data_IF_902161394222
#
_entry.id   IF_902161394222
#
_cell.length_a   1.000
_cell.length_b   1.000
_cell.length_c   1.000
_cell.angle_alpha   90.00
_cell.angle_beta   90.00
_cell.angle_gamma   90.00
#
_symmetry.space_group_name_H-M   'P 1'
#
loop_
_entity.id
_entity.type
_entity.pdbx_description
1 polymer ?
#
# COMPACT_ATOMS: atom_id res chain seq x y z
N UNK A 1 -29.91 2.03 -14.48
CA UNK A 1 -28.90 2.13 -13.06
C UNK A 1 -27.61 1.12 -13.35
N UNK A 2 -26.37 2.11 -13.59
CA UNK A 2 -25.18 1.85 -13.57
C UNK A 2 -25.06 0.80 -12.20
N UNK A 3 -24.37 -0.89 -12.34
CA UNK A 3 -23.82 -1.12 -11.11
C UNK A 3 -21.97 -1.47 -11.08
N UNK A 4 -21.74 -1.35 -10.29
CA UNK A 4 -20.24 -1.43 -9.82
C UNK A 4 -20.28 -2.76 -8.77
N UNK A 5 -19.49 -3.84 -9.35
CA UNK A 5 -19.30 -4.40 -7.99
C UNK A 5 -17.59 -3.97 -7.86
N UNK A 6 -18.04 -4.67 -5.33
CA UNK A 6 -16.96 -4.13 -4.88
C UNK A 6 -16.61 -5.48 -4.25
N UNK A 7 -15.34 -6.01 -4.09
CA UNK A 7 -14.76 -6.99 -3.29
C UNK A 7 -14.51 -6.83 -2.50
N UNK A 8 -15.22 -7.08 -0.92
CA UNK A 8 -14.42 -5.94 0.49
C UNK A 8 -13.82 -7.33 1.30
N UNK A 9 -12.35 -6.77 1.37
CA UNK A 9 -11.64 -7.70 2.41
C UNK A 9 -12.40 -7.67 3.98
N UNK A 10 -11.85 -8.29 5.14
CA UNK A 10 -11.68 -8.07 6.83
C UNK A 10 -10.65 -8.27 6.98
N UNK A 11 -10.37 -7.63 8.02
CA UNK A 11 -9.05 -7.61 8.89
C UNK A 11 -9.03 -7.71 10.31
N UNK A 12 -8.21 -8.41 11.00
CA UNK A 12 -8.28 -8.67 12.69
C UNK A 12 -7.83 -6.82 12.99
N UNK A 13 -6.90 -6.71 12.59
CA UNK A 13 -6.58 -5.30 12.94
C UNK A 13 -7.15 -4.43 12.14
N UNK A 14 -7.39 -3.90 11.28
CA UNK A 14 -7.80 -2.73 10.67
C UNK A 14 -9.27 -3.41 10.41
N UNK A 15 -10.39 -3.35 11.38
CA UNK A 15 -11.55 -3.90 11.54
C UNK A 15 -12.68 -3.01 10.62
N UNK A 16 -12.35 -1.99 10.09
CA UNK A 16 -13.45 -1.13 9.64
C UNK A 16 -12.76 -1.04 8.11
N UNK A 17 -11.74 -2.08 7.34
CA UNK A 17 -11.03 -1.65 6.22
C UNK A 17 -12.37 -2.10 5.23
N UNK A 18 -12.86 -2.69 5.43
CA UNK A 18 -14.24 -2.94 4.29
C UNK A 18 -15.11 -2.07 4.62
N UNK A 19 -15.58 -1.35 5.39
CA UNK A 19 -16.12 -0.19 5.15
C UNK A 19 -15.51 1.59 4.94
N UNK A 20 -14.62 1.83 5.13
CA UNK A 20 -13.33 2.70 4.59
C UNK A 20 -12.97 2.42 3.06
N UNK A 21 -12.93 1.44 2.57
CA UNK A 21 -12.91 1.31 0.84
C UNK A 21 -14.54 1.74 0.55
N UNK A 22 -15.40 0.79 0.88
CA UNK A 22 -16.63 0.97 0.45
C UNK A 22 -17.47 2.59 0.49
N UNK A 23 -16.76 3.20 1.83
CA UNK A 23 -17.20 4.74 1.72
C UNK A 23 -15.95 5.48 0.92
N UNK A 24 -14.93 5.29 0.56
CA UNK A 24 -14.30 5.91 -0.06
C UNK A 24 -14.93 5.77 -1.25
N UNK A 25 -14.88 5.21 -2.07
CA UNK A 25 -15.52 4.31 -3.56
C UNK A 25 -16.81 5.65 -3.65
N UNK A 26 -17.58 5.33 -2.58
CA UNK A 26 -19.00 5.66 -2.65
C UNK A 26 -18.74 7.54 -2.65
N UNK A 27 -18.05 7.98 -1.50
CA UNK A 27 -17.87 9.17 -1.64
C UNK A 27 -16.84 10.20 -2.65
N UNK A 28 -16.55 8.95 -3.51
CA UNK A 28 -15.25 9.31 -4.87
C UNK A 28 -16.15 9.36 -5.34
N UNK A 29 -17.24 9.01 -6.07
CA UNK A 29 -18.56 8.61 -7.07
C UNK A 29 -19.19 10.09 -6.67
N UNK A 30 -19.75 10.28 -5.67
CA UNK A 30 -20.51 11.55 -5.16
C UNK A 30 -20.27 12.75 -5.32
N UNK A 31 -18.93 12.82 -5.48
CA UNK A 31 -18.01 13.79 -5.58
C UNK A 31 -17.96 14.65 -6.72
N UNK A 32 -17.47 12.97 -7.65
CA UNK A 32 -17.81 13.21 -9.39
C UNK A 32 -18.90 13.44 -9.88
N UNK A 33 -19.91 13.88 -9.05
CA UNK A 33 -21.29 13.74 -9.44
C UNK A 33 -22.16 12.75 -10.16
N UNK A 34 -21.41 11.26 -9.67
CA UNK A 34 -22.02 9.96 -10.41
C UNK A 34 -22.82 9.17 -9.17
N UNK A 35 -24.20 10.36 -8.95
CA UNK A 35 -25.13 9.36 -7.74
C UNK A 35 -25.85 8.33 -8.50
N UNK A 36 -25.90 8.19 -9.83
CA UNK A 36 -26.35 7.11 -11.17
C UNK A 36 -25.72 6.20 -11.15
N UNK A 37 -25.08 5.40 -9.85
CA UNK A 37 -23.75 4.17 -10.23
C UNK A 37 -24.30 3.48 -8.37
N UNK A 38 -24.99 2.25 -8.55
CA UNK A 38 -24.84 1.81 -7.39
C UNK A 38 -23.63 0.43 -7.24
N UNK A 39 -23.61 0.72 -6.06
CA UNK A 39 -22.69 -0.12 -5.57
C UNK A 39 -22.94 -0.97 -5.21
N UNK A 40 -22.69 -2.76 -5.69
CA UNK A 40 -23.05 -4.12 -5.39
C UNK A 40 -21.87 -4.66 -4.05
N UNK A 41 -21.67 -4.91 -3.46
CA UNK A 41 -20.59 -5.31 -2.40
C UNK A 41 -20.61 -7.03 -2.52
N UNK A 42 -19.57 -7.77 -2.56
CA UNK A 42 -18.90 -9.18 -1.78
C UNK A 42 -18.48 -9.04 -0.95
N UNK A 43 -18.24 -10.25 0.04
CA UNK A 43 -17.07 -9.99 1.53
C UNK A 43 -16.42 -11.61 1.05
N UNK A 44 -14.90 -10.80 0.73
CA UNK A 44 -14.10 -11.79 0.29
C UNK A 44 -13.53 -12.84 1.90
N UNK A 45 -14.03 -12.71 2.62
CA UNK A 45 -13.58 -12.84 4.01
C UNK A 45 -11.92 -12.01 4.07
N UNK A 46 -10.69 -12.77 4.97
CA UNK A 46 -9.42 -11.96 4.25
C UNK A 46 -8.63 -12.18 3.29
N UNK A 47 -9.55 -12.44 2.07
CA UNK A 47 -8.68 -12.94 0.34
C UNK A 47 -8.08 -14.04 0.48
N UNK A 48 -8.06 -14.99 1.28
CA UNK A 48 -7.10 -16.16 1.28
C UNK A 48 -7.71 -17.46 0.89
N UNK A 49 -8.67 -17.37 0.65
CA UNK A 49 -9.77 -18.35 0.23
C UNK A 49 -10.06 -18.00 -1.04
N UNK A 50 -10.08 -19.04 -2.24
CA UNK A 50 -9.41 -18.78 -3.78
C UNK A 50 -10.88 -18.96 -4.03
N UNK A 51 -11.34 -20.21 -3.22
CA UNK A 51 -12.86 -20.34 -3.94
C UNK A 51 -14.14 -19.14 -3.13
N UNK A 52 -13.80 -18.95 -2.19
CA UNK A 52 -15.05 -17.42 -1.81
C UNK A 52 -14.83 -16.13 -2.63
N UNK A 53 -13.05 -16.00 -3.32
CA UNK A 53 -13.31 -15.05 -4.17
C UNK A 53 -13.41 -15.08 -5.51
N UNK A 54 -13.30 -16.55 -5.96
CA UNK A 54 -14.16 -16.72 -7.17
C UNK A 54 -15.03 -16.61 -7.43
N UNK A 55 -15.94 -17.05 -6.72
CA UNK A 55 -17.45 -16.93 -6.46
C UNK A 55 -18.42 -15.81 -6.06
N UNK A 56 -17.59 -14.73 -5.11
CA UNK A 56 -18.02 -13.53 -4.89
C UNK A 56 -17.68 -12.60 -6.21
N UNK A 57 -16.42 -13.31 -6.95
CA UNK A 57 -16.66 -12.23 -8.20
C UNK A 57 -17.17 -12.88 -9.40
N UNK A 58 -17.53 -14.20 -9.77
CA UNK A 58 -18.55 -14.62 -9.99
C UNK A 58 -20.06 -14.19 -10.36
N UNK A 59 -20.69 -14.23 -9.05
CA UNK A 59 -21.74 -13.77 -8.53
C UNK A 59 -22.18 -12.34 -9.00
N UNK A 60 -21.46 -11.64 -8.73
CA UNK A 60 -20.96 -9.51 -8.89
C UNK A 60 -21.18 -10.24 -10.69
N UNK A 61 -20.44 -10.69 -11.47
CA UNK A 61 -20.71 -10.67 -12.79
C UNK A 61 -21.87 -11.49 -13.62
N UNK A 62 -21.98 -12.63 -13.07
CA UNK A 62 -23.07 -13.32 -13.42
C UNK A 62 -24.43 -12.70 -13.01
N UNK A 63 -24.59 -12.97 -11.94
CA UNK A 63 -26.28 -12.71 -10.81
C UNK A 63 -26.36 -11.26 -10.94
N UNK A 64 -24.87 -10.54 -10.45
CA UNK A 64 -25.49 -8.72 -10.14
C UNK A 64 -25.99 -8.21 -11.72
N UNK A 65 -24.98 -8.62 -12.50
CA UNK A 65 -24.73 -7.94 -13.73
C UNK A 65 -24.16 -6.81 -13.79
N UNK A 66 -23.04 -6.53 -13.32
CA UNK A 66 -21.85 -6.05 -13.13
C UNK A 66 -21.42 -5.05 -14.37
N UNK A 67 -21.30 -3.76 -13.96
CA UNK A 67 -20.45 -3.45 -15.82
C UNK A 67 -18.77 -3.41 -15.54
N UNK A 68 -18.31 -3.15 -14.24
CA UNK A 68 -16.87 -3.89 -13.65
C UNK A 68 -16.77 -4.01 -12.27
N UNK A 69 -15.89 -4.69 -11.70
CA UNK A 69 -15.44 -4.77 -10.06
C UNK A 69 -14.21 -4.50 -10.02
N UNK A 70 -14.35 -3.54 -8.68
CA UNK A 70 -13.28 -3.32 -8.17
C UNK A 70 -12.65 -4.01 -6.72
N UNK A 71 -11.88 -3.90 -5.90
CA UNK A 71 -11.67 -5.15 -4.83
C UNK A 71 -10.17 -4.98 -4.40
N UNK A 72 -10.03 -4.91 -3.07
CA UNK A 72 -8.82 -4.67 -2.68
C UNK A 72 -7.93 -6.34 -1.91
N UNK A 73 -7.69 -6.34 -3.36
CA UNK A 73 -6.66 -7.97 -3.06
C UNK A 73 -5.85 -8.26 -3.65
N UNK A 74 -4.89 -8.74 -3.68
CA UNK A 74 -3.10 -9.09 -3.84
C UNK A 74 -3.18 -9.37 -5.24
N UNK A 75 -2.04 -9.15 -5.90
CA UNK A 75 -1.94 -9.76 -7.73
C UNK A 75 -2.19 -11.10 -7.60
N UNK A 76 -2.19 -12.27 -6.64
CA UNK A 76 -2.33 -13.74 -6.74
C UNK A 76 -3.62 -13.72 -7.06
N UNK A 77 -4.58 -13.54 -6.24
CA UNK A 77 -6.06 -13.21 -6.41
C UNK A 77 -6.18 -12.54 -7.89
N UNK A 78 -5.91 -11.41 -8.15
CA UNK A 78 -6.05 -10.90 -9.55
C UNK A 78 -5.64 -12.01 -10.96
N UNK A 79 -4.64 -12.89 -10.29
CA UNK A 79 -4.32 -14.01 -11.59
C UNK A 79 -5.33 -14.87 -11.77
N UNK A 80 -5.84 -15.40 -9.72
CA UNK A 80 -6.66 -15.93 -10.53
C UNK A 80 -8.10 -16.11 -10.62
N UNK A 81 -8.39 -14.37 -10.77
CA UNK A 81 -10.31 -13.81 -11.17
C UNK A 81 -9.83 -13.65 -13.06
N UNK A 82 -8.36 -13.60 -13.04
CA UNK A 82 -8.09 -13.55 -14.56
C UNK A 82 -9.04 -13.85 -16.19
N UNK A 83 -9.07 -15.41 -16.06
CA UNK A 83 -9.62 -16.37 -16.75
C UNK A 83 -10.94 -15.96 -16.81
N UNK A 84 -11.77 -15.53 -15.47
CA UNK A 84 -13.24 -14.93 -15.06
C UNK A 84 -13.82 -13.71 -16.05
N UNK A 85 -12.60 -12.82 -16.05
CA UNK A 85 -12.44 -11.71 -16.29
C UNK A 85 -12.51 -11.20 -17.72
N UNK A 86 -11.56 -12.15 -18.29
CA UNK A 86 -11.35 -12.59 -20.05
C UNK A 86 -12.77 -12.95 -20.50
N UNK A 87 -13.11 -14.32 -20.18
CA UNK A 87 -14.29 -14.64 -20.66
C UNK A 87 -15.48 -13.89 -20.51
N UNK A 88 -15.38 -13.17 -19.59
CA UNK A 88 -17.31 -12.13 -19.40
C UNK A 88 -16.33 -10.45 -19.85
N UNK A 89 -15.88 -10.66 -20.61
CA UNK A 89 -15.26 -9.39 -20.89
C UNK A 89 -15.40 -8.28 -20.46
N UNK A 90 -15.36 -8.48 -18.85
CA UNK A 90 -15.20 -7.13 -17.91
C UNK A 90 -13.64 -6.88 -17.55
N UNK A 91 -14.10 -5.25 -17.16
CA UNK A 91 -12.61 -5.11 -16.56
C UNK A 91 -12.46 -5.28 -14.32
N UNK A 92 -11.18 -5.77 -13.71
CA UNK A 92 -11.07 -5.43 -12.74
C UNK A 92 -9.98 -4.66 -11.88
N UNK A 93 -10.39 -3.93 -11.50
CA UNK A 93 -9.34 -2.95 -10.52
C UNK A 93 -9.28 -3.42 -9.45
N UNK A 94 -7.89 -3.72 -9.51
CA UNK A 94 -7.29 -4.26 -8.26
C UNK A 94 -6.57 -3.16 -7.52
N UNK A 95 -6.91 -2.84 -5.90
CA UNK A 95 -6.73 -1.98 -5.04
C UNK A 95 -5.58 -2.79 -4.35
N UNK A 96 -4.46 -2.44 -4.05
CA UNK A 96 -3.29 -3.37 -3.48
C UNK A 96 -2.29 -2.30 -3.00
N UNK A 97 -2.00 -2.86 -1.65
CA UNK A 97 -0.86 -1.90 -0.90
C UNK A 97 0.16 -1.73 -1.66
N UNK A 98 0.65 -2.71 -2.72
CA UNK A 98 1.90 -2.84 -3.24
C UNK A 98 3.27 -3.71 -2.41
N UNK A 99 2.96 -3.94 -1.58
CA UNK A 99 3.05 -4.98 -0.86
C UNK A 99 4.08 -6.52 -1.33
N UNK A 100 3.80 -7.08 -2.53
CA UNK A 100 4.18 -7.57 -3.46
C UNK A 100 3.72 -7.21 -4.98
N UNK A 101 4.76 -7.46 -5.61
CA UNK A 101 4.74 -7.48 -7.00
C UNK A 101 4.33 -8.80 -7.78
N UNK A 102 3.69 -8.19 -9.50
CA UNK A 102 3.45 -9.66 -9.73
C UNK A 102 4.85 -9.82 -10.43
N UNK A 103 4.71 -11.30 -10.66
CA UNK A 103 6.44 -12.28 -11.11
C UNK A 103 6.18 -12.09 -12.35
N UNK A 104 4.87 -12.39 -13.16
CA UNK A 104 4.72 -11.87 -14.23
C UNK A 104 4.13 -10.44 -14.75
N UNK A 105 4.88 -9.89 -15.60
CA UNK A 105 4.35 -8.78 -15.90
C UNK A 105 3.39 -8.52 -17.52
N UNK A 106 2.55 -9.94 -17.64
CA UNK A 106 1.95 -10.35 -18.86
C UNK A 106 1.01 -9.15 -19.11
N UNK A 107 0.47 -8.41 -20.49
CA UNK A 107 0.08 -7.34 -19.99
C UNK A 107 -1.69 -8.02 -20.37
N UNK A 108 -2.69 -7.66 -19.63
CA UNK A 108 -4.27 -8.21 -19.52
C UNK A 108 -4.67 -7.07 -19.69
N UNK A 109 -5.69 -6.52 -20.70
CA UNK A 109 -5.94 -5.22 -20.68
C UNK A 109 -7.57 -5.16 -20.02
N UNK A 110 -8.15 -7.00 -19.41
CA UNK A 110 -9.19 -6.73 -18.32
C UNK A 110 -8.71 -6.61 -16.88
N UNK A 111 -7.53 -6.30 -16.74
CA UNK A 111 -6.59 -6.43 -15.40
C UNK A 111 -5.94 -4.67 -15.07
N UNK A 112 -6.76 -3.60 -14.27
CA UNK A 112 -6.03 -2.47 -13.90
C UNK A 112 -5.73 -2.76 -12.27
N UNK A 113 -4.40 -2.18 -12.22
CA UNK A 113 -3.96 -2.06 -10.46
C UNK A 113 -4.27 -0.60 -10.43
N UNK A 114 -4.58 -0.29 -9.70
CA UNK A 114 -4.02 0.95 -8.10
C UNK A 114 -3.71 0.62 -7.10
N UNK A 115 -2.54 1.43 -6.71
CA UNK A 115 -1.61 0.87 -5.55
C UNK A 115 -1.09 1.58 -4.69
N UNK A 116 -0.33 1.25 -3.68
CA UNK A 116 0.03 2.33 -2.73
C UNK A 116 1.73 2.09 -2.83
N UNK A 117 1.83 1.28 -3.61
CA UNK A 117 3.29 0.75 -3.94
C UNK A 117 4.06 0.92 -2.39
N UNK A 118 3.74 -0.11 -1.11
CA UNK A 118 4.48 0.21 -0.40
C UNK A 118 6.04 -0.54 -0.37
N UNK A 119 6.25 -1.71 -1.60
CA UNK A 119 7.78 -2.09 -1.84
C UNK A 119 8.51 -1.11 -2.55
N UNK A 120 8.26 -0.08 -2.86
CA UNK A 120 8.85 1.02 -3.86
C UNK A 120 9.06 2.17 -2.57
N UNK A 121 7.80 2.11 -2.20
CA UNK A 121 8.02 3.42 -0.55
C UNK A 121 9.39 2.60 0.20
N UNK A 122 9.57 1.47 0.40
CA UNK A 122 10.35 0.57 1.32
C UNK A 122 11.67 1.18 0.60
N UNK A 123 11.84 0.60 -0.97
CA UNK A 123 12.91 1.08 -1.64
C UNK A 123 13.73 2.36 -1.26
N UNK A 124 12.89 3.04 -1.41
CA UNK A 124 13.17 4.84 -1.21
C UNK A 124 13.58 5.07 0.11
N UNK A 125 12.93 4.16 1.36
CA UNK A 125 13.02 4.46 2.40
C UNK A 125 14.55 4.29 2.65
N UNK A 126 15.10 2.90 2.21
CA UNK A 126 16.21 2.56 2.37
C UNK A 126 17.31 3.64 1.70
N UNK A 127 17.50 3.82 0.65
CA UNK A 127 18.20 4.76 0.09
C UNK A 127 18.55 5.94 0.70
N UNK A 128 17.30 6.60 1.01
CA UNK A 128 17.10 7.87 2.44
C UNK A 128 18.35 7.21 2.99
N UNK A 129 18.35 6.08 3.97
CA UNK A 129 19.43 6.11 4.52
C UNK A 129 20.64 6.30 4.71
N UNK A 130 20.92 5.84 3.46
CA UNK A 130 22.43 6.05 2.54
C UNK A 130 22.70 7.17 2.27
N UNK A 131 21.57 8.42 1.85
CA UNK A 131 21.69 9.95 1.27
C UNK A 131 22.24 10.42 2.78
N UNK A 132 21.70 9.81 3.91
CA UNK A 132 21.48 10.69 5.12
C UNK A 132 23.20 10.46 5.87
N UNK A 133 24.09 9.61 4.97
CA UNK A 133 25.20 9.16 5.12
C UNK A 133 25.37 7.71 6.23
N UNK A 134 24.39 7.12 6.30
CA UNK A 134 24.87 5.63 6.74
C UNK A 134 24.95 4.52 5.77
N UNK A 135 26.09 3.58 5.78
CA UNK A 135 26.54 2.98 5.05
C UNK A 135 26.41 1.44 5.00
N UNK A 136 25.96 1.53 6.58
CA UNK A 136 25.79 -0.20 7.61
C UNK A 136 24.24 -0.02 7.55
N UNK A 137 23.53 -1.03 7.87
CA UNK A 137 22.71 -1.58 8.00
C UNK A 137 22.09 -2.24 8.95
N UNK A 138 21.18 -2.69 9.93
CA UNK A 138 20.75 -3.25 10.28
C UNK A 138 19.00 -3.72 9.88
N UNK A 139 18.40 -5.04 9.49
CA UNK A 139 16.88 -4.86 8.86
C UNK A 139 16.69 -5.83 10.43
N UNK A 140 15.44 -4.87 10.44
CA UNK A 140 14.65 -5.43 11.84
C UNK A 140 12.91 -5.67 11.38
N UNK A 141 12.55 -7.06 11.38
CA UNK A 141 10.79 -6.87 11.03
C UNK A 141 10.13 -7.69 11.40
N UNK A 142 8.69 -7.61 11.68
CA UNK A 142 7.48 -8.37 12.24
C UNK A 142 8.15 -9.52 11.61
N UNK A 143 7.28 -10.61 12.54
CA UNK A 143 7.38 -11.46 11.85
C UNK A 143 6.69 -12.22 10.51
N UNK A 144 5.78 -11.37 10.36
CA UNK A 144 4.53 -11.77 9.21
C UNK A 144 5.37 -10.98 8.07
N UNK A 145 5.30 -9.74 8.61
CA UNK A 145 5.82 -8.60 7.65
C UNK A 145 7.10 -8.79 7.11
N UNK A 146 7.99 -9.71 6.95
CA UNK A 146 9.30 -10.62 6.75
C UNK A 146 9.12 -10.95 5.76
N UNK A 147 7.79 -11.53 5.24
CA UNK A 147 7.34 -12.25 4.41
C UNK A 147 6.90 -11.27 3.16
N UNK A 148 6.82 -10.31 2.87
CA UNK A 148 6.42 -9.63 2.15
C UNK A 148 7.42 -8.99 1.09
N UNK A 149 7.47 -8.88 0.18
CA UNK A 149 8.70 -7.72 -1.05
C UNK A 149 9.41 -6.74 -0.33
N UNK A 150 8.47 -6.43 0.56
CA UNK A 150 8.95 -4.42 1.26
C UNK A 150 10.35 -5.71 1.48
N UNK A 151 10.91 -6.46 2.42
CA UNK A 151 12.27 -7.23 2.85
C UNK A 151 13.19 -7.10 1.47
N UNK A 152 12.85 -7.68 0.84
CA UNK A 152 13.75 -7.21 -0.49
C UNK A 152 13.95 -5.86 -1.27
N UNK A 153 12.89 -5.35 -0.91
CA UNK A 153 13.16 -3.93 -1.49
C UNK A 153 13.59 -2.75 -0.58
N UNK A 154 13.66 -3.25 0.94
CA UNK A 154 14.48 -2.27 1.57
C UNK A 154 16.01 -2.42 1.84
N UNK A 155 16.06 -4.07 1.81
CA UNK A 155 17.50 -4.11 1.40
C UNK A 155 18.21 -4.45 -0.24
N UNK A 156 17.53 -4.38 -1.38
CA UNK A 156 18.00 -4.29 -2.52
C UNK A 156 17.98 -2.34 -2.67
N UNK A 157 17.25 -1.32 -1.66
CA UNK A 157 17.27 -0.29 -1.96
C UNK A 157 18.41 0.34 -1.29
N UNK A 158 18.60 -0.23 -0.36
CA UNK A 158 20.05 -0.12 0.68
C UNK A 158 21.12 -0.29 -0.53
N UNK A 159 21.40 -1.55 -0.80
CA UNK A 159 22.77 -1.99 -1.61
C UNK A 159 23.04 -1.05 -2.65
N UNK A 160 21.73 -1.06 -3.57
CA UNK A 160 21.76 -0.15 -4.69
C UNK A 160 21.94 1.40 -4.85
N UNK A 161 22.18 1.72 -3.32
CA UNK A 161 22.61 3.34 -2.74
C UNK A 161 23.79 2.71 -2.61
N UNK A 162 24.58 2.32 -2.05
CA UNK A 162 25.55 1.87 -2.05
C UNK A 162 26.17 1.37 -0.17
N UNK A 163 24.35 1.00 0.34
CA UNK A 163 24.57 0.80 1.29
C UNK A 163 24.93 -1.19 1.94
N UNK A 164 25.35 -1.77 2.93
CA UNK A 164 25.67 -3.01 2.66
C UNK A 164 24.91 -3.20 4.31
N UNK A 165 23.80 -4.57 4.24
CA UNK A 165 23.30 -4.64 5.18
C UNK A 165 23.76 -5.74 6.08
N UNK A 166 23.83 -5.80 7.39
CA UNK A 166 25.32 -6.78 8.33
C UNK A 166 24.30 -7.09 9.29
N UNK A 167 22.99 -7.08 9.00
CA UNK A 167 22.38 -7.59 10.25
C UNK A 167 20.52 -7.82 9.51
N UNK A 168 19.96 -9.01 10.26
CA UNK A 168 18.79 -9.08 9.60
C UNK A 168 18.37 -10.14 10.84
N UNK A 169 17.35 -9.42 11.43
CA UNK A 169 16.68 -10.19 12.99
C UNK A 169 14.78 -9.96 12.29
N UNK A 170 14.27 -11.24 12.32
CA UNK A 170 12.93 -10.99 12.53
C UNK A 170 12.39 -11.52 13.86
N UNK A 171 11.39 -10.55 14.56
CA UNK A 171 10.91 -10.75 16.10
C UNK A 171 9.75 -11.85 16.31
N UNK A 172 9.51 -12.27 17.36
CA UNK A 172 8.50 -13.02 17.67
C UNK A 172 7.07 -12.45 16.73
N UNK A 173 6.34 -13.99 16.99
CA UNK A 173 5.50 -13.39 16.54
C UNK A 173 4.12 -13.23 17.10
N UNK A 174 4.60 -13.22 18.55
CA UNK A 174 3.34 -12.90 19.66
C UNK A 174 4.15 -11.24 20.66
N UNK A 175 2.82 -11.09 21.51
CA UNK A 175 3.41 -10.17 22.00
C UNK A 175 4.64 -10.68 23.26
N UNK A 176 4.51 -11.74 23.67
CA UNK A 176 5.37 -12.20 24.80
C UNK A 176 6.86 -12.76 24.04
N UNK A 177 6.65 -13.24 22.98
CA UNK A 177 7.94 -13.83 22.17
C UNK A 177 8.39 -12.35 21.28
N UNK A 178 8.43 -11.31 21.26
CA UNK A 178 8.50 -10.06 20.47
C UNK A 178 9.92 -9.19 21.61
N UNK A 179 10.87 -9.57 20.70
CA UNK A 179 12.30 -9.16 21.11
C UNK A 179 13.37 -8.85 19.92
N UNK A 180 13.75 -7.78 20.68
CA UNK A 180 15.15 -6.81 19.84
C UNK A 180 16.39 -7.00 20.42
N UNK A 181 16.21 -7.88 21.43
CA UNK A 181 17.42 -8.43 22.54
C UNK A 181 19.18 -8.57 21.60
N UNK A 182 18.47 -9.25 19.95
CA UNK A 182 19.53 -9.56 18.95
C UNK A 182 20.51 -8.44 18.51
N UNK A 183 19.97 -7.18 18.34
CA UNK A 183 19.95 -6.26 17.85
C UNK A 183 20.94 -5.37 18.46
N UNK A 184 21.22 -5.45 20.14
CA UNK A 184 22.17 -4.84 20.66
C UNK A 184 23.19 -5.20 20.16
N UNK A 185 24.01 -6.56 20.73
CA UNK A 185 25.22 -7.12 19.96
C UNK A 185 25.62 -6.80 18.55
N UNK A 186 24.28 -6.47 17.92
CA UNK A 186 24.49 -5.90 16.28
C UNK A 186 25.28 -4.43 16.71
N UNK A 187 24.94 -3.79 17.25
CA UNK A 187 24.63 -1.96 17.11
C UNK A 187 25.75 -1.87 18.09
N UNK A 188 26.62 -2.65 18.92
CA UNK A 188 28.08 -2.39 19.80
C UNK A 188 28.94 -2.63 18.65
N UNK A 189 29.03 -3.40 17.69
CA UNK A 189 29.56 -4.18 16.56
C UNK A 189 29.98 -3.45 15.52
N UNK A 190 28.45 -2.63 15.15
CA UNK A 190 28.70 -1.37 13.77
C UNK A 190 27.87 0.07 14.58
N UNK A 191 28.39 0.52 15.36
CA UNK A 191 27.65 1.74 15.98
C UNK A 191 27.25 2.80 15.14
N UNK A 192 27.66 3.07 13.40
CA UNK A 192 26.99 3.80 13.06
C UNK A 192 26.37 3.25 11.72
N UNK A 193 25.27 2.14 12.48
CA UNK A 193 24.30 1.05 11.45
C UNK A 193 22.86 2.23 11.57
N UNK A 194 22.51 2.07 11.06
CA UNK A 194 20.86 2.74 10.13
C UNK A 194 20.12 1.08 10.59
N UNK A 195 19.13 1.55 10.87
CA UNK A 195 18.09 0.51 11.05
C UNK A 195 16.99 0.97 10.55
N UNK A 196 16.81 -0.69 9.68
CA UNK A 196 15.78 -0.79 8.09
C UNK A 196 14.65 -1.00 9.12
N UNK A 197 13.63 -1.29 9.32
CA UNK A 197 12.68 -1.26 9.86
C UNK A 197 11.17 -1.85 9.23
N UNK A 198 10.61 -2.94 9.35
CA UNK A 198 9.21 -3.48 8.83
C UNK A 198 8.44 -3.95 9.92
N UNK A 199 7.35 -3.07 10.03
CA UNK A 199 6.23 -3.25 11.37
C UNK A 199 4.74 -2.96 10.48
N UNK A 200 3.95 -3.91 10.94
CA UNK A 200 2.39 -3.67 10.49
C UNK A 200 1.51 -3.86 11.56
N UNK A 201 0.31 -3.33 11.72
CA UNK A 201 -0.43 -3.86 12.66
C UNK A 201 -0.15 -3.30 14.14
N UNK A 202 -0.72 -4.17 15.23
CA UNK A 202 -0.12 -3.85 16.60
C UNK A 202 1.91 -3.99 16.52
N UNK A 203 2.33 -4.76 15.50
CA UNK A 203 4.13 -5.17 15.80
C UNK A 203 4.41 -3.78 15.62
N UNK A 204 3.79 -2.64 15.04
CA UNK A 204 4.11 -0.70 15.42
C UNK A 204 3.87 -0.47 16.67
N UNK A 205 2.71 -0.79 17.03
CA UNK A 205 3.09 -0.43 18.69
C UNK A 205 4.26 -1.07 19.57
N UNK A 206 3.80 -2.45 19.33
CA UNK A 206 5.13 -3.25 20.30
C UNK A 206 6.76 -2.68 19.93
N UNK A 207 6.95 -2.29 18.62
CA UNK A 207 8.25 -1.72 18.22
C UNK A 207 8.47 -0.29 19.11
N UNK A 208 7.84 0.69 19.11
CA UNK A 208 7.88 1.81 19.75
C UNK A 208 8.26 1.58 21.15
N UNK A 209 7.21 0.84 21.52
CA UNK A 209 7.27 0.76 22.64
C UNK A 209 8.62 0.17 23.50
N UNK A 210 9.07 -0.66 22.84
CA UNK A 210 10.56 -1.63 22.85
C UNK A 210 11.86 -0.18 22.81
N UNK A 211 11.30 0.39 21.36
CA UNK A 211 12.66 1.81 21.29
C UNK A 211 12.46 2.78 22.53
N UNK A 212 11.40 2.64 22.90
CA UNK A 212 11.14 3.60 24.40
C UNK A 212 11.50 3.04 25.82
N UNK A 213 11.44 2.37 25.59
CA UNK A 213 11.74 0.94 27.34
C UNK A 213 13.16 0.57 27.57
N UNK A 214 14.34 0.79 26.20
CA UNK A 214 15.86 0.44 26.45
C UNK A 214 16.54 1.99 26.07
N UNK A 215 17.29 1.66 26.67
CA UNK A 215 18.29 3.06 26.65
C UNK A 215 19.02 2.75 25.49
N UNK A 216 19.37 1.26 25.28
CA UNK A 216 20.26 0.61 23.95
C UNK A 216 20.11 1.30 22.56
N UNK A 217 18.92 1.49 22.35
CA UNK A 217 18.14 2.02 21.32
C UNK A 217 18.28 3.44 20.96
N UNK A 218 18.47 4.39 22.30
CA UNK A 218 18.51 5.81 22.10
C UNK A 218 19.40 6.26 20.92
N UNK A 219 18.95 7.49 20.13
CA UNK A 219 19.57 7.96 19.20
C UNK A 219 19.83 7.17 17.88
N UNK A 220 19.47 5.65 17.91
CA UNK A 220 19.65 5.31 16.60
C UNK A 220 18.44 5.57 15.72
N UNK A 221 19.41 6.28 14.30
CA UNK A 221 18.82 6.28 13.12
C UNK A 221 17.74 4.95 12.50
N UNK A 222 16.72 5.65 12.43
CA UNK A 222 16.04 4.49 11.74
C UNK A 222 14.93 4.77 10.80
N UNK A 223 14.81 4.09 9.95
CA UNK A 223 13.90 4.21 8.52
C UNK A 223 12.79 3.23 8.28
N UNK A 224 11.76 3.72 8.54
CA UNK A 224 10.52 2.62 8.78
C UNK A 224 10.09 2.72 6.88
N UNK A 225 9.58 1.27 6.59
CA UNK A 225 9.04 1.26 5.22
C UNK A 225 7.29 1.71 5.95
N UNK A 226 6.64 1.73 4.96
CA UNK A 226 5.14 2.39 4.91
C UNK A 226 4.51 1.76 5.38
N UNK A 227 4.54 0.62 5.28
CA UNK A 227 3.89 -0.50 6.67
C UNK A 227 3.43 0.35 8.40
N UNK A 228 4.48 0.94 8.67
CA UNK A 228 4.40 1.34 10.20
C UNK A 228 3.89 2.81 9.92
N UNK A 229 3.80 3.55 8.72
CA UNK A 229 3.18 4.51 8.38
C UNK A 229 2.11 5.03 8.19
N UNK A 230 1.38 4.17 8.57
CA UNK A 230 -0.02 3.88 8.24
C UNK A 230 -0.92 4.72 9.36
N UNK A 231 -1.56 6.40 9.13
CA UNK A 231 -1.24 7.01 10.56
C UNK A 231 -2.31 6.17 11.54
N UNK A 232 -3.48 5.93 11.34
CA UNK A 232 -4.35 5.14 12.32
C UNK A 232 -3.69 4.29 13.45
N UNK A 233 -2.54 3.50 12.85
CA UNK A 233 -1.83 2.37 13.81
C UNK A 233 -0.71 3.52 14.15
N UNK A 234 0.11 4.14 13.27
CA UNK A 234 0.86 5.30 14.52
C UNK A 234 0.67 6.14 15.25
N UNK A 235 -0.55 6.87 15.52
CA UNK A 235 -1.30 7.69 16.17
C UNK A 235 -1.83 6.60 17.59
N UNK A 236 -1.64 5.42 17.64
CA UNK A 236 -1.61 4.61 18.64
C UNK A 236 -0.11 4.26 19.60
N UNK A 237 1.11 4.59 18.49
CA UNK A 237 1.95 4.45 19.13
C UNK A 237 2.73 5.37 19.98
N UNK A 238 3.26 4.89 21.22
CA UNK A 238 3.78 6.22 21.94
C UNK A 238 5.26 6.53 21.22
N UNK A 239 5.93 7.93 21.32
CA UNK A 239 6.70 8.55 20.57
C UNK A 239 8.01 8.04 21.65
N UNK A 240 9.17 8.24 20.65
CA UNK A 240 10.29 7.59 21.12
C UNK A 240 11.28 9.02 20.63
N UNK A 241 12.45 8.88 21.11
CA UNK A 241 13.59 10.08 20.78
C UNK A 241 14.71 9.92 19.80
N UNK A 242 14.28 8.51 19.17
CA UNK A 242 15.06 8.48 17.72
C UNK A 242 14.59 9.35 16.82
N UNK A 243 15.93 9.20 15.60
CA UNK A 243 15.52 9.95 14.46
C UNK A 243 14.77 8.97 13.54
N UNK A 244 13.03 8.93 13.41
CA UNK A 244 12.71 7.80 12.73
C UNK A 244 12.10 8.84 11.41
N UNK A 245 12.64 8.44 10.24
CA UNK A 245 11.99 8.56 8.99
C UNK A 245 11.65 7.60 8.00
N UNK A 246 10.88 7.85 7.21
CA UNK A 246 10.36 6.99 6.05
C UNK A 246 9.98 7.58 4.70
N UNK A 247 9.17 6.59 3.98
CA UNK A 247 8.70 7.14 2.71
C UNK A 247 6.89 6.33 3.25
N UNK A 248 5.94 7.58 3.13
CA UNK A 248 4.47 7.51 3.08
C UNK A 248 3.90 7.84 1.84
N UNK A 249 2.72 6.62 1.37
CA UNK A 249 2.43 6.94 -0.05
C UNK A 249 1.32 8.23 0.21
N UNK A 250 1.00 8.06 1.46
CA UNK A 250 -0.16 9.19 1.98
C UNK A 250 0.14 10.13 3.27
N UNK A 251 -0.04 10.64 3.43
CA UNK A 251 -0.47 11.52 4.91
C UNK A 251 -1.60 12.66 4.57
N UNK A 252 -2.58 12.78 6.26
CA UNK A 252 -3.53 13.83 5.93
C UNK A 252 -2.86 14.89 5.81
N UNK A 253 -1.88 15.30 6.33
CA UNK A 253 -0.87 16.53 6.17
C UNK A 253 0.17 16.88 4.76
N UNK A 254 -0.90 16.30 3.82
CA UNK A 254 -0.50 16.86 1.96
C UNK A 254 -1.61 17.91 1.53
N UNK A 255 -0.78 18.74 1.27
CA UNK A 255 -1.75 20.38 1.51
C UNK A 255 -2.04 20.61 -0.21
N UNK A 256 -2.86 19.23 -0.61
CA UNK A 256 -3.03 19.42 -1.85
C UNK A 256 -5.22 19.64 -1.68
N UNK A 257 -5.99 20.21 -2.67
CA UNK A 257 -6.99 20.40 -2.16
C UNK A 257 -7.91 19.16 -3.12
N UNK A 258 -7.58 18.63 -3.06
CA UNK A 258 -7.45 17.10 -3.48
C UNK A 258 -7.68 16.54 -2.05
N UNK A 259 -6.29 16.71 -1.46
CA UNK A 259 -6.60 16.04 -0.48
C UNK A 259 -7.16 16.87 0.89
N UNK A 260 -7.58 17.78 0.90
CA UNK A 260 -8.85 18.62 1.70
C UNK A 260 -9.94 18.22 1.50
N UNK A 261 -10.03 18.02 0.42
CA UNK A 261 -11.46 17.37 0.14
C UNK A 261 -12.22 16.09 0.23
N UNK A 262 -11.08 15.41 0.11
CA UNK A 262 -11.01 13.91 0.35
C UNK A 262 -11.31 13.55 1.78
N UNK A 263 -10.39 14.74 2.96
CA UNK A 263 -10.86 14.03 3.96
C UNK A 263 -11.86 14.79 4.47
N UNK A 264 -12.47 16.37 3.81
CA UNK A 264 -13.70 16.73 4.21
C UNK A 264 -14.60 15.95 4.40
N UNK A 265 -14.74 14.95 2.81
CA UNK A 265 -15.77 14.16 2.77
C UNK A 265 -15.86 12.69 3.45
N UNK A 266 -14.85 12.03 3.55
CA UNK A 266 -14.54 11.03 5.05
C UNK A 266 -15.14 11.84 5.81
N UNK A 267 -14.81 12.82 6.80
CA UNK A 267 -15.20 12.97 8.18
C UNK A 267 -16.97 13.11 8.23
N UNK A 268 -17.18 14.08 6.69
CA UNK A 268 -18.71 14.25 7.12
C UNK A 268 -19.72 12.92 6.58
N UNK A 269 -18.73 12.16 6.30
CA UNK A 269 -19.60 10.34 6.70
C UNK A 269 -19.72 9.88 7.80
N UNK A 270 -18.73 10.47 8.46
CA UNK A 270 -18.67 9.49 9.83
C UNK A 270 -17.24 8.81 10.08
N UNK A 271 -16.29 9.05 9.19
CA UNK A 271 -15.14 7.77 8.42
C UNK A 271 -13.88 8.99 9.25
N UNK A 272 -12.77 8.26 9.44
CA UNK A 272 -11.64 8.65 9.78
C UNK A 272 -10.98 8.64 8.45
N UNK A 273 -10.08 9.22 7.67
CA UNK A 273 -9.54 9.45 6.15
C UNK A 273 -7.91 8.41 6.27
N UNK A 274 -8.31 7.23 6.06
CA UNK A 274 -7.12 6.51 5.91
C UNK A 274 -6.33 6.06 4.55
N UNK A 275 -5.52 5.35 4.32
CA UNK A 275 -4.89 4.91 2.84
C UNK A 275 -6.07 3.65 2.47
N UNK A 276 -6.99 3.01 3.52
CA UNK A 276 -8.06 2.12 2.42
C UNK A 276 -9.01 3.03 2.37
N UNK A 277 -9.97 4.25 2.44
CA UNK A 277 -10.64 5.07 1.63
C UNK A 277 -10.35 6.27 1.01
N UNK A 278 -8.75 6.39 1.15
CA UNK A 278 -8.02 7.08 0.08
C UNK A 278 -8.06 6.23 -1.20
N UNK A 279 -7.16 4.82 -1.66
CA UNK A 279 -7.49 4.36 -1.73
C UNK A 279 -8.42 3.98 -3.50
N UNK A 280 -9.68 3.78 -2.59
CA UNK A 280 -10.61 3.70 -3.16
C UNK A 280 -11.75 4.78 -3.43
N UNK A 281 -10.98 6.44 -2.92
CA UNK A 281 -11.82 7.34 -3.42
C UNK A 281 -11.22 7.55 -4.80
N UNK A 282 -10.09 7.82 -4.76
CA UNK A 282 -9.05 7.74 -5.89
C UNK A 282 -9.84 6.90 -6.95
N UNK A 283 -9.77 5.65 -7.17
CA UNK A 283 -10.04 4.99 -8.17
C UNK A 283 -11.72 5.35 -8.19
N UNK A 284 -12.19 6.00 -8.13
CA UNK A 284 -13.25 6.63 -8.68
C UNK A 284 -13.24 7.30 -10.09
N UNK A 285 -12.00 7.93 -9.96
CA UNK A 285 -11.63 8.37 -11.03
C UNK A 285 -11.47 7.90 -12.19
N UNK A 286 -10.89 6.91 -11.76
CA UNK A 286 -9.80 5.48 -12.64
C UNK A 286 -11.68 4.66 -13.38
N UNK A 287 -12.29 4.75 -12.33
CA UNK A 287 -14.11 3.99 -12.91
C UNK A 287 -14.49 5.04 -13.92
N UNK A 288 -14.45 5.82 -13.43
CA UNK A 288 -15.02 7.25 -14.53
C UNK A 288 -14.85 7.05 -16.37
N UNK A 289 -13.55 7.27 -15.40
CA UNK A 289 -12.47 6.90 -17.39
C UNK A 289 -12.39 5.68 -17.62
N UNK A 290 -12.65 4.86 -17.19
CA UNK A 290 -12.71 3.58 -17.66
C UNK A 290 -14.53 2.97 -18.45
N UNK A 291 -15.08 3.41 -17.60
CA UNK A 291 -16.58 3.37 -18.17
C UNK A 291 -16.74 4.43 -19.34
N UNK A 292 -16.35 5.39 -19.34
CA UNK A 292 -16.27 6.50 -20.68
C UNK A 292 -15.77 6.05 -21.82
N UNK A 293 -14.19 5.36 -21.71
CA UNK A 293 -14.14 4.30 -22.35
C UNK A 293 -14.53 3.39 -22.87
N UNK A 294 -15.24 3.02 -22.47
CA UNK A 294 -15.92 1.29 -22.06
C UNK A 294 -16.83 1.66 -23.68
N UNK A 295 -17.54 2.90 -23.31
CA UNK A 295 -18.54 3.28 -24.46
C UNK A 295 -17.88 3.93 -25.89
N UNK A 296 -17.05 4.74 -25.84
CA UNK A 296 -16.67 5.51 -26.77
C UNK A 296 -15.52 4.15 -27.54
N UNK A 297 -15.26 3.15 -27.31
CA UNK A 297 -14.61 1.88 -27.93
C UNK A 297 -15.50 0.93 -27.96
N UNK A 298 -16.49 0.83 -27.71
CA UNK A 298 -17.59 -0.36 -28.03
C UNK A 298 -17.32 -1.58 -27.16
N UNK A 299 -16.85 -1.76 -26.21
CA UNK A 299 -16.16 -2.66 -24.93
C UNK A 299 -14.83 -2.97 -25.38
N UNK A 300 -14.29 -2.32 -26.34
CA UNK A 300 -12.98 -3.36 -26.94
C UNK A 300 -11.50 -2.64 -25.94
N UNK A 301 -11.63 -4.13 -24.37
CA UNK A 301 -10.67 -3.87 -23.58
C UNK A 301 -9.13 -3.41 -23.81
N UNK A 302 -8.64 -4.16 -25.10
CA UNK A 302 -7.33 -3.26 -25.66
C UNK A 302 -7.32 -2.56 -25.86
N UNK A 303 -8.70 -1.45 -26.73
CA UNK A 303 -8.07 0.26 -26.83
C UNK A 303 -8.48 0.43 -25.38
N UNK A 304 -9.24 0.22 -25.02
CA UNK A 304 -9.61 0.92 -23.48
C UNK A 304 -8.05 1.20 -22.76
N UNK A 305 -7.45 -0.15 -22.35
CA UNK A 305 -6.18 -0.16 -21.93
C UNK A 305 -5.16 0.55 -22.65
N UNK A 306 -4.87 0.68 -23.89
CA UNK A 306 -4.28 1.80 -24.14
C UNK A 306 -4.41 2.58 -24.15
N UNK A 307 -5.92 3.79 -24.37
CA UNK A 307 -6.13 4.75 -24.05
C UNK A 307 -6.12 5.26 -22.61
N UNK A 308 -6.16 4.31 -21.50
CA UNK A 308 -5.63 4.35 -20.29
C UNK A 308 -4.53 4.33 -19.94
N UNK A 309 -3.35 4.47 -20.81
CA UNK A 309 -1.94 4.10 -20.85
C UNK A 309 -1.37 5.68 -20.72
N UNK A 310 -2.64 6.39 -21.10
CA UNK A 310 -1.60 8.01 -21.13
C UNK A 310 -2.73 8.81 -20.44
N UNK A 311 -3.75 8.61 -19.44
CA UNK A 311 -4.42 8.96 -18.77
C UNK A 311 -3.75 9.17 -17.01
N UNK A 312 -3.97 10.47 -16.87
CA UNK A 312 -3.27 11.03 -15.69
C UNK A 312 -4.54 11.69 -15.16
N UNK A 313 -4.46 11.53 -13.29
CA UNK A 313 -5.49 12.72 -13.06
C UNK A 313 -4.62 13.19 -11.40
N UNK A 314 -5.47 14.43 -11.10
CA UNK A 314 -4.98 14.57 -9.26
C UNK A 314 -5.82 14.15 -8.77
N UNK A 315 -5.38 13.37 -7.38
CA UNK A 315 -5.58 12.96 -6.15
C UNK A 315 -5.35 13.45 -4.69
N UNK A 316 -5.74 12.63 -4.23
CA UNK A 316 -5.53 13.70 -2.48
C UNK A 316 -3.47 13.01 -2.47
N UNK A 317 -3.15 12.21 -3.28
CA UNK A 317 -1.80 12.09 -3.14
C UNK A 317 -0.75 12.78 -3.97
N UNK A 318 -1.25 13.83 -4.70
CA UNK A 318 -0.84 14.56 -6.30
C UNK A 318 -0.98 13.92 -7.43
N UNK A 319 -0.22 14.07 -8.34
CA UNK A 319 -0.95 13.64 -9.72
C UNK A 319 -0.73 12.33 -9.81
N UNK A 320 -1.71 11.49 -10.64
CA UNK A 320 -1.67 9.90 -10.52
C UNK A 320 -1.13 9.72 -12.15
N UNK A 321 -0.55 8.75 -12.38
CA UNK A 321 -0.44 8.38 -13.44
C UNK A 321 -0.19 7.27 -14.77
N UNK A 322 -0.87 6.78 -15.35
CA UNK A 322 -0.15 5.01 -15.40
C UNK A 322 0.75 4.62 -15.62
N UNK A 323 1.61 3.26 -15.56
CA UNK A 323 2.44 2.94 -16.41
C UNK A 323 1.92 2.01 -17.55
N UNK A 324 2.47 2.20 -18.94
CA UNK A 324 1.99 2.02 -19.91
C UNK A 324 1.98 0.34 -20.03
N UNK A 325 3.30 0.02 -19.91
CA UNK A 325 3.53 -1.26 -19.83
C UNK A 325 2.77 -2.08 -18.71
N UNK A 326 2.73 -2.05 -17.95
CA UNK A 326 1.24 -3.11 -16.69
C UNK A 326 0.25 -2.86 -16.01
N UNK A 327 -0.20 -1.65 -16.83
CA UNK A 327 -1.90 -1.24 -16.18
C UNK A 327 -1.81 -0.50 -14.69
N UNK A 328 -0.44 -0.32 -14.34
CA UNK A 328 -0.36 0.01 -12.97
C UNK A 328 -0.61 1.19 -12.64
N UNK A 329 -1.61 2.05 -11.85
CA UNK A 329 -1.03 3.41 -11.48
C UNK A 329 0.34 3.97 -10.91
N UNK A 330 1.04 4.94 -11.20
CA UNK A 330 2.09 5.70 -9.77
C UNK A 330 1.39 6.50 -9.89
N UNK A 331 1.68 6.77 -8.39
CA UNK A 331 1.40 7.93 -7.43
C UNK A 331 2.41 8.60 -6.92
N UNK A 332 2.56 9.86 -6.63
CA UNK A 332 3.94 10.80 -5.66
C UNK A 332 4.00 9.97 -4.42
N UNK A 333 5.19 9.53 -3.74
CA UNK A 333 5.21 9.53 -2.11
C UNK A 333 6.13 10.23 -1.39
N UNK A 334 5.96 10.56 -0.35
CA UNK A 334 6.43 11.25 0.17
C UNK A 334 7.92 11.32 1.62
N UNK A 335 8.69 12.15 1.93
CA UNK A 335 9.51 12.06 2.74
C UNK A 335 9.09 12.28 4.20
N UNK A 336 8.96 11.38 4.85
CA UNK A 336 7.98 11.61 6.63
C UNK A 336 9.42 11.58 7.42
N UNK A 337 8.81 12.00 8.71
CA UNK A 337 9.48 12.04 9.73
C UNK A 337 8.36 11.69 11.19
N UNK A 338 9.11 11.19 11.69
CA UNK A 338 7.75 10.95 13.05
C UNK A 338 8.50 11.75 14.02
N UNK A 339 6.94 12.71 14.61
CA UNK A 339 7.29 13.84 15.72
C UNK A 339 5.97 13.54 16.40
N UNK A 340 6.50 13.98 17.72
CA UNK A 340 5.52 13.57 19.34
C UNK A 340 4.30 14.97 18.76
N UNK A 341 3.15 14.11 18.77
CA UNK A 341 2.16 15.04 19.06
C UNK A 341 2.03 16.01 20.55
N UNK A 342 1.15 16.65 20.63
CA UNK A 342 0.95 17.33 22.17
C UNK A 342 0.45 16.40 23.35
N UNK A 343 0.62 15.38 22.35
CA UNK A 343 -0.47 14.26 24.28
C UNK A 343 0.97 12.90 24.19
N UNK A 344 2.23 13.11 23.05
CA UNK A 344 3.23 12.25 23.48
C UNK A 344 3.08 11.16 22.63
N UNK A 345 2.27 11.04 21.57
CA UNK A 345 2.15 10.43 20.63
C UNK A 345 2.62 10.26 18.93
N UNK A 346 2.59 9.35 18.51
CA UNK A 346 3.30 9.66 16.78
C UNK A 346 2.63 10.03 15.85
N UNK A 347 3.19 11.25 15.85
CA UNK A 347 2.24 11.58 13.58
C UNK A 347 3.52 11.94 12.97
N UNK A 348 3.08 12.08 11.29
CA UNK A 348 3.58 12.61 10.41
C UNK A 348 3.93 13.83 10.13
N UNK A 349 5.29 14.21 10.47
CA UNK A 349 6.04 15.59 9.94
C UNK A 349 5.99 15.30 8.49
N UNK A 350 5.26 15.68 7.63
CA UNK A 350 5.34 16.21 5.59
C UNK A 350 6.79 16.15 5.71
N UNK A 351 7.34 15.61 4.66
CA UNK A 351 8.85 15.93 4.31
C UNK A 351 8.64 16.40 2.51
N UNK A 352 9.63 16.30 1.77
CA UNK A 352 10.01 16.40 0.17
C UNK A 352 8.76 15.20 -0.34
N UNK A 353 8.25 15.79 -1.65
CA UNK A 353 7.91 14.19 -2.40
C UNK A 353 9.49 13.71 -2.88
N UNK A 354 9.54 12.55 -3.36
CA UNK A 354 9.97 11.83 -3.44
C UNK A 354 10.15 11.85 -4.66
N UNK A 355 11.58 12.00 -5.35
CA UNK A 355 12.14 12.01 -6.79
C UNK A 355 12.48 10.85 -7.59
N UNK A 356 12.25 11.10 -9.06
CA UNK A 356 12.47 9.28 -9.44
C UNK A 356 12.25 8.08 -9.49
N UNK A 357 10.42 8.27 -8.53
CA UNK A 357 9.84 7.27 -8.44
C UNK A 357 9.68 6.35 -9.41
N UNK A 358 9.39 6.64 -11.16
CA UNK A 358 9.34 5.85 -12.03
C UNK A 358 10.66 4.89 -12.39
N UNK A 359 12.07 5.43 -12.17
CA UNK A 359 13.57 4.92 -12.44
C UNK A 359 14.03 3.74 -11.34
N UNK A 360 12.72 3.93 -10.28
CA UNK A 360 13.02 3.31 -9.01
C UNK A 360 11.94 1.91 -8.96
N UNK A 361 10.97 2.30 -9.88
CA UNK A 361 9.65 1.37 -10.00
C UNK A 361 10.07 0.46 -11.16
N UNK A 362 10.54 0.70 -12.13
CA UNK A 362 11.26 0.18 -13.02
C UNK A 362 12.65 -0.08 -12.60
N UNK A 363 13.66 -0.28 -11.91
CA UNK A 363 14.65 -0.95 -10.97
C UNK A 363 14.04 -1.93 -10.57
N UNK A 364 12.93 -1.92 -9.86
CA UNK A 364 12.57 -3.09 -8.57
C UNK A 364 11.78 -3.93 -9.13
N UNK A 365 11.22 -3.83 -10.63
CA UNK A 365 10.18 -4.64 -11.29
C UNK A 365 11.17 -5.51 -12.12
N UNK A 366 12.49 -4.83 -12.74
CA UNK A 366 13.32 -5.43 -13.12
C UNK A 366 14.36 -6.59 -12.60
N UNK A 367 14.26 -7.02 -11.49
CA UNK A 367 14.62 -8.06 -10.46
C UNK A 367 13.65 -9.44 -10.88
N UNK A 368 14.31 -10.69 -10.90
CA UNK A 368 14.00 -11.73 -10.39
C UNK A 368 13.36 -12.32 -9.68
N UNK A 369 11.46 -12.00 -9.14
CA UNK A 369 10.72 -12.16 -7.91
C UNK A 369 10.11 -13.44 -7.86
N UNK A 370 10.77 -14.50 -8.33
CA UNK A 370 9.89 -15.32 -7.92
C UNK A 370 10.21 -16.40 -6.65
N UNK A 371 11.54 -15.97 -6.29
CA UNK A 371 12.04 -16.67 -4.93
C UNK A 371 12.06 -15.51 -3.67
N UNK A 372 11.50 -14.00 -4.23
CA UNK A 372 11.32 -13.21 -2.77
C UNK A 372 9.86 -12.93 -2.75
N UNK A 373 8.70 -13.30 -3.40
CA UNK A 373 7.63 -13.23 -2.92
C UNK A 373 6.88 -14.23 -2.56
N UNK A 374 6.15 -13.50 -1.31
CA UNK A 374 5.94 -14.60 -0.19
C UNK A 374 4.52 -15.34 -0.95
N UNK A 375 4.42 -16.05 -0.24
CA UNK A 375 3.26 -16.66 -0.74
C UNK A 375 1.27 -16.06 0.04
N UNK A 376 1.52 -14.78 0.70
CA UNK A 376 0.81 -14.18 1.74
C UNK A 376 -0.49 -13.37 0.16
N UNK A 377 -1.74 -13.93 0.34
CA UNK A 377 -2.65 -13.31 -0.80
C UNK A 377 -3.03 -12.06 -0.63
N UNK A 378 -2.53 -11.22 0.43
CA UNK A 378 -2.97 -10.13 0.47
C UNK A 378 -2.41 -9.08 1.68
N UNK A 379 -2.22 -7.64 1.52
CA UNK A 379 -1.52 -7.22 2.85
C UNK A 379 -2.38 -6.37 3.76
N UNK A 380 -2.59 -5.63 4.71
CA UNK A 380 -3.22 -5.43 5.90
C UNK A 380 -4.18 -6.07 6.42
N UNK A 381 -4.50 -7.27 5.78
CA UNK A 381 -6.07 -8.52 5.75
C UNK A 381 -5.19 -9.53 6.79
N UNK A 382 -4.78 -9.28 8.07
CA UNK A 382 -4.45 -9.95 8.84
C UNK A 382 -5.35 -11.28 9.47
N UNK A 383 -5.41 -12.22 9.58
CA UNK A 383 -5.78 -13.19 10.42
C UNK A 383 -5.78 -13.31 12.23
#
# INVERSE_FOLDING_TARGET
MLKIGILLPRSTYYETIGFDLYEGLKQGLKQAGRDDIKLVSENIGFGADKQQCYRSAEKLILEENVSLVIGFIGHRTAQLLRPLFLAANKILIVLDAGANLPQEWSFCPNIIYHSLHNSLGAWSSAQMAVKDGYTNGGMVTGYYDGGYLQTFSLSKGFENAGGTICFNHATGYKNEDFSMEPLINHLNNYPNSALLSLFSGDFVQWYFLCLQQSNEFNNIPIYLSPFALEETMLEKAVFTNNSIKGIASWSKNIPTDENALFKEAMESSGRIPNLFSLISWESSQIIIKVLALMEENKNNLPKVADALSSFEFNGPRGKIQFHKETNMTLAPQYEVKIISDAHGMCQLELGNEVTGTMESFEKLRSFDLEEVTSAWYNSYVCI
#
